data_IF_665845562485
#
_entry.id   IF_665845562485
#
_cell.length_a   1.000
_cell.length_b   1.000
_cell.length_c   1.000
_cell.angle_alpha   90.00
_cell.angle_beta   90.00
_cell.angle_gamma   90.00
#
_symmetry.space_group_name_H-M   'P 1'
#
loop_
_entity.id
_entity.type
_entity.pdbx_description
1 polymer ?
#
# COMPACT_ATOMS: atom_id res chain seq x y z
N UNK A 1 28.59 2.30 -53.39
CA UNK A 1 27.33 1.87 -52.43
C UNK A 1 28.13 2.90 -51.13
N UNK A 2 27.76 3.94 -50.83
CA UNK A 2 27.80 4.82 -49.54
C UNK A 2 26.88 4.03 -48.18
N UNK A 3 27.36 4.08 -47.21
CA UNK A 3 26.37 3.93 -45.85
C UNK A 3 26.55 4.93 -45.37
N UNK A 4 25.17 5.59 -45.61
CA UNK A 4 24.58 6.73 -44.79
C UNK A 4 24.63 6.33 -43.02
N UNK A 5 25.42 6.66 -42.48
CA UNK A 5 25.99 6.66 -40.81
C UNK A 5 24.89 7.84 -40.33
N UNK A 6 23.50 7.12 -40.18
CA UNK A 6 22.64 7.41 -39.57
C UNK A 6 22.68 7.59 -37.96
N UNK A 7 23.57 8.38 -37.26
CA UNK A 7 23.22 8.12 -35.68
C UNK A 7 21.80 8.22 -35.67
N UNK A 8 21.85 6.61 -34.49
CA UNK A 8 20.28 6.26 -34.09
C UNK A 8 20.68 6.79 -32.40
N UNK A 9 19.94 7.90 -31.89
CA UNK A 9 19.83 7.89 -30.32
C UNK A 9 18.73 6.78 -30.09
N UNK A 10 20.29 6.02 -29.24
CA UNK A 10 19.16 4.72 -28.19
C UNK A 10 19.15 4.89 -26.88
N UNK A 11 17.94 5.23 -26.20
CA UNK A 11 17.03 5.52 -24.93
C UNK A 11 17.61 3.69 -24.70
N UNK A 12 18.50 3.68 -23.14
CA UNK A 12 18.80 2.78 -22.67
C UNK A 12 18.14 3.11 -20.94
N UNK A 13 17.01 2.15 -20.66
CA UNK A 13 16.80 1.94 -18.97
C UNK A 13 17.74 1.55 -18.64
N UNK A 14 18.20 2.03 -17.16
CA UNK A 14 19.08 1.20 -16.31
C UNK A 14 18.87 1.28 -14.88
N UNK A 15 19.13 0.89 -14.17
CA UNK A 15 19.01 1.38 -12.37
C UNK A 15 20.45 1.71 -11.67
N UNK A 16 20.12 2.50 -10.78
CA UNK A 16 21.49 3.33 -10.40
C UNK A 16 21.70 2.74 -8.85
N UNK A 17 22.17 2.28 -7.92
CA UNK A 17 22.30 2.32 -6.64
C UNK A 17 22.68 3.42 -5.94
N UNK A 18 22.42 3.88 -4.56
CA UNK A 18 22.60 5.18 -3.90
C UNK A 18 22.77 4.71 -2.70
N UNK A 19 23.98 5.31 -2.24
CA UNK A 19 24.42 4.86 -0.55
C UNK A 19 23.35 5.76 0.45
N UNK A 20 22.89 5.49 1.16
CA UNK A 20 22.44 6.62 2.06
C UNK A 20 22.70 6.06 3.57
N UNK A 21 22.85 6.92 4.60
CA UNK A 21 23.00 7.09 5.93
C UNK A 21 21.56 7.25 6.63
N UNK A 22 21.20 6.42 7.73
CA UNK A 22 19.97 7.32 8.82
C UNK A 22 21.00 8.61 9.40
N UNK A 23 20.31 9.23 9.60
CA UNK A 23 20.45 10.54 10.64
C UNK A 23 21.00 10.89 12.10
N UNK A 24 20.86 8.83 12.65
CA UNK A 24 21.81 8.25 13.58
C UNK A 24 23.33 8.22 13.42
N UNK A 25 23.61 7.82 12.29
CA UNK A 25 24.83 7.73 11.57
C UNK A 25 25.66 8.69 10.93
N UNK A 26 25.35 9.66 11.79
CA UNK A 26 25.76 11.26 11.23
C UNK A 26 26.24 12.21 12.36
N UNK A 27 27.49 12.12 12.53
CA UNK A 27 27.96 13.08 13.45
C UNK A 27 27.38 14.76 12.66
N UNK A 28 27.23 15.80 13.60
CA UNK A 28 27.24 17.42 13.53
C UNK A 28 26.24 17.56 12.58
N UNK A 29 25.20 16.97 12.75
CA UNK A 29 23.86 17.52 11.43
C UNK A 29 23.48 18.02 12.49
N UNK A 30 21.88 19.41 11.74
CA UNK A 30 21.53 19.84 12.54
C UNK A 30 20.72 19.36 13.29
N UNK A 31 20.06 19.94 14.24
CA UNK A 31 19.10 19.39 15.11
C UNK A 31 17.96 19.02 14.53
N UNK A 32 17.11 19.90 13.34
CA UNK A 32 16.18 19.28 12.81
C UNK A 32 16.21 17.80 12.26
N UNK A 33 17.46 17.12 11.95
CA UNK A 33 17.51 15.90 11.45
C UNK A 33 16.84 15.03 12.52
N UNK A 34 17.10 15.32 13.64
CA UNK A 34 17.20 14.16 14.56
C UNK A 34 16.04 14.46 15.62
N UNK A 35 14.96 15.81 15.19
CA UNK A 35 13.61 15.62 15.76
C UNK A 35 12.64 14.65 16.00
N UNK A 36 12.70 13.81 17.25
CA UNK A 36 11.79 12.88 17.02
C UNK A 36 10.16 13.43 16.85
N UNK A 37 9.40 12.30 16.11
CA UNK A 37 7.92 12.56 16.20
C UNK A 37 7.51 12.60 17.62
N UNK A 38 6.78 13.55 18.27
CA UNK A 38 6.56 13.37 19.46
C UNK A 38 6.11 12.32 19.52
N UNK A 39 5.72 11.31 20.34
CA UNK A 39 5.33 10.20 21.03
C UNK A 39 3.84 10.72 20.91
N UNK A 40 2.97 10.37 19.70
CA UNK A 40 1.25 10.11 19.40
C UNK A 40 0.88 9.21 20.40
N UNK A 41 0.46 9.47 21.90
CA UNK A 41 -0.22 8.76 22.97
C UNK A 41 -1.94 8.73 22.91
N UNK A 42 -2.52 9.41 21.83
CA UNK A 42 -4.02 9.45 21.77
C UNK A 42 -4.21 8.16 20.48
N UNK A 43 -4.60 7.29 20.75
CA UNK A 43 -5.52 5.99 20.06
C UNK A 43 -6.34 6.33 19.16
N UNK A 44 -7.38 6.95 20.24
CA UNK A 44 -8.79 7.27 19.63
C UNK A 44 -9.12 8.16 18.30
N UNK A 45 -8.32 8.83 18.55
CA UNK A 45 -8.11 10.25 17.31
C UNK A 45 -7.45 9.51 16.02
N UNK A 46 -6.08 8.54 16.12
CA UNK A 46 -5.81 7.88 14.94
C UNK A 46 -6.71 6.45 14.55
N UNK A 47 -7.73 5.71 15.08
CA UNK A 47 -9.20 5.04 14.65
C UNK A 47 -10.11 6.14 13.91
N UNK A 48 -10.43 6.93 14.56
CA UNK A 48 -11.37 8.19 14.12
C UNK A 48 -10.73 8.40 12.68
N UNK A 49 -9.39 8.60 12.62
CA UNK A 49 -9.04 9.25 11.08
C UNK A 49 -8.78 8.20 10.15
N UNK A 50 -8.78 6.97 10.65
CA UNK A 50 -8.55 5.63 9.43
C UNK A 50 -9.64 5.44 8.94
N UNK A 51 -10.84 5.46 10.22
CA UNK A 51 -12.31 5.47 9.84
C UNK A 51 -12.92 6.63 8.74
N UNK A 52 -12.10 7.77 9.20
CA UNK A 52 -12.54 9.07 7.63
C UNK A 52 -11.75 9.16 6.69
N UNK A 53 -10.57 7.80 6.64
CA UNK A 53 -9.91 8.16 5.15
C UNK A 53 -10.42 6.84 4.70
N UNK A 54 -10.70 5.61 5.01
CA UNK A 54 -12.11 4.87 4.22
C UNK A 54 -12.94 5.20 3.69
N UNK A 55 -14.07 6.02 4.89
CA UNK A 55 -14.87 6.41 4.27
C UNK A 55 -15.08 7.65 2.95
N UNK A 56 -13.58 8.20 3.10
CA UNK A 56 -13.36 9.21 1.92
C UNK A 56 -13.43 8.34 0.37
N UNK A 57 -12.94 7.05 0.59
CA UNK A 57 -12.63 6.57 -0.70
C UNK A 57 -13.97 6.04 -1.55
N UNK A 58 -15.12 6.05 -0.82
CA UNK A 58 -16.27 5.80 -1.57
C UNK A 58 -16.40 4.23 -1.98
N UNK A 59 -15.68 3.41 -1.52
CA UNK A 59 -15.69 2.24 -1.70
C UNK A 59 -17.26 1.52 -0.47
N UNK A 60 -17.47 0.45 -1.50
CA UNK A 60 -18.74 -0.32 -0.77
C UNK A 60 -18.35 -0.97 -0.11
N UNK A 61 -18.39 -0.73 1.89
CA UNK A 61 -17.79 -1.58 2.74
C UNK A 61 -19.02 -2.42 3.14
N UNK A 62 -19.02 -3.78 2.81
CA UNK A 62 -20.11 -4.64 4.06
C UNK A 62 -19.45 -5.29 5.03
N UNK A 63 -20.37 -5.66 5.94
CA UNK A 63 -20.15 -6.28 7.31
C UNK A 63 -20.60 -7.73 7.32
N UNK A 64 -19.75 -8.92 7.54
CA UNK A 64 -20.80 -10.27 7.62
C UNK A 64 -19.60 -11.38 7.16
N UNK A 65 -19.87 -12.85 7.71
CA UNK A 65 -19.41 -13.80 7.62
C UNK A 65 -17.82 -13.62 7.92
N UNK A 66 -16.41 -14.32 7.96
CA UNK A 66 -15.60 -15.05 8.67
C UNK A 66 -14.40 -14.00 8.15
N UNK A 67 -14.75 -13.91 6.97
CA UNK A 67 -13.66 -13.82 5.60
C UNK A 67 -13.57 -12.24 5.34
N UNK A 68 -12.42 -11.40 4.96
CA UNK A 68 -12.51 -10.32 4.39
C UNK A 68 -11.94 -10.73 2.87
N UNK A 69 -12.29 -9.94 2.07
CA UNK A 69 -12.07 -9.73 0.76
C UNK A 69 -12.65 -9.33 -0.05
N UNK A 70 -12.12 -8.72 -1.23
CA UNK A 70 -12.31 -7.36 -2.17
C UNK A 70 -12.68 -8.63 -3.36
N UNK A 71 -14.28 -8.15 -3.41
CA UNK A 71 -15.04 -8.51 -4.88
C UNK A 71 -14.91 -7.96 -6.23
N UNK A 72 -14.27 -8.41 -6.54
CA UNK A 72 -14.39 -7.56 -8.19
C UNK A 72 -15.63 -7.57 -8.93
N UNK A 73 -16.05 -8.93 -9.05
CA UNK A 73 -17.69 -8.49 -9.93
C UNK A 73 -18.86 -7.69 -9.58
N UNK A 74 -18.65 -7.33 -7.91
CA UNK A 74 -19.96 -6.83 -7.19
C UNK A 74 -19.27 -5.52 -6.98
N UNK A 75 -17.65 -4.36 -6.95
CA UNK A 75 -17.25 -3.90 -6.48
C UNK A 75 -17.31 -3.74 -5.57
N UNK A 76 -17.50 -4.57 -4.53
CA UNK A 76 -17.41 -4.26 -3.01
C UNK A 76 -16.10 -4.84 -2.26
N UNK A 77 -16.04 -4.52 -1.10
CA UNK A 77 -15.00 -5.20 0.19
C UNK A 77 -15.88 -5.29 1.05
N UNK A 78 -15.39 -7.26 1.21
CA UNK A 78 -16.46 -7.58 2.40
C UNK A 78 -15.74 -7.95 3.41
N UNK A 79 -16.00 -7.62 4.82
CA UNK A 79 -15.05 -8.00 5.71
C UNK A 79 -16.23 -8.42 6.54
N UNK A 80 -15.34 -8.83 7.98
CA UNK A 80 -16.00 -9.47 8.75
C UNK A 80 -16.51 -8.44 10.18
N UNK A 81 -17.36 -8.79 10.90
CA UNK A 81 -17.84 -8.38 11.76
C UNK A 81 -16.50 -7.30 12.79
N UNK A 82 -16.70 -6.46 13.04
CA UNK A 82 -15.75 -5.62 13.56
C UNK A 82 -15.01 -6.52 14.84
N UNK A 83 -16.21 -6.93 15.66
CA UNK A 83 -15.81 -7.76 16.88
C UNK A 83 -15.13 -9.61 16.57
N UNK A 84 -14.97 -9.41 15.11
CA UNK A 84 -14.13 -11.00 14.90
C UNK A 84 -12.43 -10.53 14.68
N UNK A 85 -11.94 -9.13 15.29
CA UNK A 85 -10.95 -8.72 15.08
C UNK A 85 -10.64 -8.01 16.72
N UNK A 86 -9.42 -8.47 16.73
CA UNK A 86 -8.45 -8.63 18.34
C UNK A 86 -8.45 -7.21 18.58
N UNK A 87 -8.56 -6.24 17.59
CA UNK A 87 -8.77 -4.71 17.72
C UNK A 87 -8.70 -3.70 16.27
N UNK A 88 -8.87 -2.59 16.60
CA UNK A 88 -8.99 -1.47 15.59
C UNK A 88 -8.27 -1.41 14.53
N UNK A 89 -6.57 -1.59 14.94
CA UNK A 89 -5.76 -1.27 14.31
C UNK A 89 -5.66 -2.65 13.04
N UNK A 90 -5.96 -4.39 13.67
CA UNK A 90 -6.13 -5.12 12.79
C UNK A 90 -7.32 -5.12 11.93
N UNK A 91 -8.11 -4.53 12.40
CA UNK A 91 -9.24 -4.41 10.91
C UNK A 91 -9.20 -3.36 10.36
N UNK A 92 -8.38 -2.28 10.14
CA UNK A 92 -7.82 -1.46 9.41
C UNK A 92 -6.59 -1.67 8.58
N UNK A 93 -5.60 -2.51 9.29
CA UNK A 93 -4.87 -2.97 8.84
C UNK A 93 -5.75 -4.50 7.03
N UNK A 94 -6.39 -4.87 7.67
CA UNK A 94 -6.78 -5.43 6.54
C UNK A 94 -7.76 -5.23 5.56
N UNK A 95 -8.55 -4.20 5.98
CA UNK A 95 -9.69 -3.39 5.35
C UNK A 95 -8.59 -2.34 4.41
N UNK A 96 -7.27 -1.96 4.54
CA UNK A 96 -6.13 -1.64 4.26
C UNK A 96 -5.68 -2.50 2.89
N UNK A 97 -5.73 -3.94 3.21
CA UNK A 97 -5.26 -4.71 2.30
C UNK A 97 -6.14 -5.28 1.19
N UNK A 98 -7.95 -4.66 1.74
CA UNK A 98 -8.55 -5.17 0.80
C UNK A 98 -9.01 -3.76 0.17
N UNK A 99 -8.78 -2.83 0.24
CA UNK A 99 -9.02 -1.52 -0.10
C UNK A 99 -7.81 -1.40 -1.24
N UNK A 100 -6.31 -2.04 -1.58
CA UNK A 100 -5.58 -2.16 -1.98
C UNK A 100 -6.12 -2.87 -3.52
N UNK A 101 -6.71 -4.35 -3.24
CA UNK A 101 -7.05 -4.75 -4.19
C UNK A 101 -8.22 -4.17 -4.45
N UNK A 102 -9.30 -3.49 -4.27
CA UNK A 102 -10.16 -2.57 -4.79
C UNK A 102 -9.77 -1.55 -5.92
N UNK A 103 -8.76 -1.16 -5.61
CA UNK A 103 -7.97 0.09 -6.51
C UNK A 103 -7.67 -0.71 -7.92
N UNK A 104 -7.83 -2.01 -7.64
CA UNK A 104 -7.21 -3.27 -9.38
C UNK A 104 -8.34 -2.70 -10.26
N UNK A 105 -9.64 -2.87 -10.18
CA UNK A 105 -10.93 -2.91 -10.87
C UNK A 105 -10.92 -1.91 -12.27
N UNK A 106 -11.54 -2.68 -13.19
CA UNK A 106 -11.42 -1.72 -14.46
C UNK A 106 -11.56 -0.28 -14.50
N UNK A 107 -12.45 0.76 -13.50
CA UNK A 107 -13.10 1.30 -12.99
C UNK A 107 -12.27 2.59 -12.49
N UNK A 108 -10.74 1.92 -11.99
CA UNK A 108 -9.84 2.67 -11.44
C UNK A 108 -8.18 2.47 -11.88
N UNK A 109 -7.33 1.63 -11.45
CA UNK A 109 -5.86 1.57 -11.79
C UNK A 109 -6.21 0.35 -13.16
N UNK A 110 -6.91 -0.65 -13.02
CA UNK A 110 -7.12 -1.58 -14.37
C UNK A 110 -5.48 -2.08 -14.22
N UNK A 111 -5.35 -2.43 -12.89
CA UNK A 111 -4.23 -3.31 -13.12
C UNK A 111 -4.34 -4.66 -13.13
N UNK A 112 -3.57 -5.02 -14.42
CA UNK A 112 -3.80 -6.06 -15.08
C UNK A 112 -2.02 -6.79 -14.38
N UNK A 113 -1.95 -7.57 -13.80
CA UNK A 113 -0.40 -8.61 -13.41
C UNK A 113 -0.62 -9.88 -14.15
N UNK A 114 -1.03 -10.26 -15.23
CA UNK A 114 -1.24 -11.39 -16.03
C UNK A 114 -2.00 -12.54 -15.31
N UNK A 115 -2.88 -12.40 -14.62
CA UNK A 115 -3.58 -13.58 -13.57
C UNK A 115 -4.41 -13.79 -14.39
N UNK A 116 -4.46 -15.44 -14.84
CA UNK A 116 -5.24 -16.02 -15.64
C UNK A 116 -6.14 -16.92 -14.62
N UNK A 117 -5.67 -17.57 -13.11
CA UNK A 117 -6.11 -18.64 -12.37
C UNK A 117 -6.07 -17.91 -10.77
N UNK A 118 -6.70 -18.17 -9.97
CA UNK A 118 -6.53 -18.69 -8.89
C UNK A 118 -4.98 -18.93 -8.13
N UNK A 119 -4.52 -18.93 -7.79
CA UNK A 119 -2.88 -19.10 -7.57
C UNK A 119 -1.30 -19.54 -8.49
N UNK A 120 -1.68 -18.66 -9.84
CA UNK A 120 -0.75 -18.15 -9.92
C UNK A 120 0.11 -16.92 -10.30
N UNK A 121 1.23 -16.66 -10.79
CA UNK A 121 2.29 -16.10 -10.55
C UNK A 121 1.15 -14.23 -10.56
N UNK A 122 0.42 -14.32 -11.20
CA UNK A 122 -0.15 -12.81 -11.49
C UNK A 122 -1.44 -12.74 -10.09
N UNK A 123 -1.80 -13.75 -9.70
CA UNK A 123 -2.69 -13.80 -8.08
C UNK A 123 -1.16 -13.09 -7.43
N UNK A 124 -0.15 -14.18 -7.49
CA UNK A 124 1.28 -13.90 -6.66
C UNK A 124 1.20 -12.38 -6.07
N UNK A 125 1.82 -11.87 -7.40
CA UNK A 125 2.15 -10.25 -7.44
C UNK A 125 0.85 -9.52 -6.79
N UNK A 126 -0.26 -9.99 -7.06
CA UNK A 126 -1.31 -8.93 -6.93
C UNK A 126 -1.40 -8.91 -5.45
N UNK A 127 -1.45 -10.31 -4.90
CA UNK A 127 -1.10 -9.99 -3.19
C UNK A 127 -0.09 -9.27 -2.90
N UNK A 128 1.17 -9.34 -3.12
CA UNK A 128 2.38 -8.72 -2.52
C UNK A 128 1.88 -7.28 -2.72
N UNK A 129 1.30 -6.77 -3.86
CA UNK A 129 1.00 -5.67 -4.18
C UNK A 129 -0.31 -5.20 -2.73
N UNK A 130 -0.80 -6.21 -2.53
CA UNK A 130 -1.77 -5.28 -1.22
C UNK A 130 -1.33 -5.18 -0.18
N UNK A 131 -0.45 -6.15 0.11
CA UNK A 131 0.64 -5.95 1.30
C UNK A 131 1.24 -5.11 1.49
N UNK A 132 1.94 -4.78 0.50
CA UNK A 132 2.99 -3.75 0.78
C UNK A 132 1.74 -1.99 0.61
N UNK A 133 0.75 -2.07 0.14
CA UNK A 133 -0.29 -1.12 -0.02
C UNK A 133 -0.67 -0.64 1.41
N UNK A 134 -1.42 -1.97 1.91
CA UNK A 134 -1.72 -2.01 3.35
C UNK A 134 -0.14 -1.38 4.59
N UNK A 135 0.11 -1.91 4.43
CA UNK A 135 1.69 -1.74 5.22
C UNK A 135 1.87 0.36 5.01
N UNK A 136 1.95 0.56 3.57
CA UNK A 136 2.28 1.88 3.43
C UNK A 136 1.24 3.06 3.57
N UNK A 137 -0.47 2.51 3.46
CA UNK A 137 -1.27 2.96 4.33
C UNK A 137 -1.37 3.15 5.96
N UNK A 138 -1.46 1.92 6.53
CA UNK A 138 -0.83 1.72 7.91
C UNK A 138 -0.03 2.64 8.65
N UNK A 139 1.28 3.08 8.07
CA UNK A 139 2.14 3.56 8.58
C UNK A 139 1.91 5.33 7.82
N UNK A 140 1.04 5.47 6.82
CA UNK A 140 0.75 7.01 6.76
C UNK A 140 -0.55 7.26 7.63
N UNK A 141 -1.60 6.43 8.21
CA UNK A 141 -2.32 6.41 8.99
C UNK A 141 -1.53 6.80 10.03
N UNK A 142 -0.76 6.22 10.37
CA UNK A 142 -0.09 6.15 11.93
C UNK A 142 -0.32 4.88 12.83
N UNK A 143 -1.05 3.65 12.00
CA UNK A 143 -1.50 2.54 12.90
C UNK A 143 -0.30 1.57 13.12
N UNK A 144 -0.33 0.84 13.81
CA UNK A 144 0.86 -0.11 14.09
C UNK A 144 -0.03 -1.58 14.49
N UNK A 145 -0.52 -1.97 13.83
CA UNK A 145 -0.87 -3.42 13.32
C UNK A 145 0.01 -4.22 14.50
N UNK A 146 -0.71 -5.17 15.91
CA UNK A 146 0.59 -5.97 16.19
C UNK A 146 0.67 -7.30 15.06
N UNK A 147 1.67 -7.87 15.21
CA UNK A 147 2.40 -8.91 14.13
C UNK A 147 1.85 -10.19 14.85
N UNK A 148 0.84 -10.60 13.86
CA UNK A 148 -0.04 -11.66 14.08
C UNK A 148 0.50 -13.08 13.62
N UNK A 149 0.14 -14.00 14.30
CA UNK A 149 0.94 -15.25 13.79
C UNK A 149 0.14 -16.11 12.53
N UNK A 150 -0.85 -15.52 12.13
CA UNK A 150 -1.30 -15.79 10.71
C UNK A 150 -0.61 -15.20 9.43
N UNK A 151 0.70 -14.54 9.53
CA UNK A 151 1.01 -13.98 8.23
C UNK A 151 2.13 -15.01 7.80
N UNK A 152 2.82 -16.06 8.60
CA UNK A 152 2.99 -16.90 7.91
C UNK A 152 2.09 -17.78 6.46
N UNK A 153 0.80 -17.40 5.96
CA UNK A 153 0.67 -17.45 5.43
C UNK A 153 1.03 -16.86 3.87
N UNK A 154 1.27 -15.57 4.49
CA UNK A 154 1.54 -14.39 3.42
C UNK A 154 3.02 -14.57 3.29
N UNK A 155 3.56 -14.92 4.17
CA UNK A 155 5.13 -15.12 3.87
C UNK A 155 5.45 -16.00 2.69
N UNK A 156 5.25 -17.21 2.67
CA UNK A 156 5.17 -18.27 2.35
C UNK A 156 4.56 -17.85 1.11
N UNK A 157 4.05 -17.05 0.56
CA UNK A 157 4.01 -16.55 -1.07
C UNK A 157 4.50 -16.29 -1.48
N UNK A 158 4.89 -14.91 -0.75
CA UNK A 158 5.91 -13.58 -1.00
C UNK A 158 7.68 -14.34 -1.25
N UNK A 159 7.36 -15.20 -0.55
CA UNK A 159 8.75 -16.10 -0.58
C UNK A 159 8.99 -16.82 -1.95
N UNK A 160 7.84 -17.15 -2.28
CA UNK A 160 7.55 -18.28 -3.92
C UNK A 160 7.42 -16.77 -5.01
N UNK A 161 7.08 -15.63 -4.76
CA UNK A 161 7.16 -14.40 -5.41
C UNK A 161 8.50 -13.85 -5.86
N UNK A 162 9.29 -14.06 -4.83
CA UNK A 162 10.07 -13.20 -4.40
C UNK A 162 11.59 -13.88 -5.27
N UNK A 163 11.09 -15.64 -4.97
CA UNK A 163 12.54 -16.28 -5.00
C UNK A 163 11.85 -16.64 -7.43
N UNK A 164 10.99 -16.93 -7.43
CA UNK A 164 10.60 -16.70 -9.37
C UNK A 164 10.83 -15.44 -9.69
N UNK A 165 10.82 -14.03 -9.48
CA UNK A 165 11.16 -12.78 -9.90
C UNK A 165 11.66 -11.92 -8.97
N UNK A 166 13.45 -11.74 -9.29
CA UNK A 166 14.22 -10.48 -8.30
C UNK A 166 13.42 -8.94 -8.24
N UNK A 167 12.71 -8.80 -9.59
CA UNK A 167 12.02 -7.79 -9.70
C UNK A 167 10.92 -7.37 -9.16
N UNK A 168 10.63 -8.56 -8.66
CA UNK A 168 9.02 -8.86 -8.24
C UNK A 168 8.57 -7.63 -6.94
N UNK A 169 9.48 -6.99 -6.29
CA UNK A 169 9.17 -6.23 -5.01
C UNK A 169 9.21 -4.65 -5.47
N UNK A 170 10.19 -4.52 -6.54
CA UNK A 170 10.09 -3.10 -7.49
C UNK A 170 8.96 -3.10 -8.23
N UNK A 171 8.09 -3.87 -8.82
CA UNK A 171 7.26 -4.12 -8.97
C UNK A 171 5.83 -3.98 -8.02
N UNK A 172 5.94 -4.61 -7.27
CA UNK A 172 5.06 -4.63 -6.63
C UNK A 172 4.24 -2.82 -5.64
N UNK A 173 5.90 -2.65 -4.96
CA UNK A 173 6.19 -1.71 -4.60
C UNK A 173 5.59 -0.21 -5.91
N UNK A 174 5.35 -0.27 -6.51
CA UNK A 174 5.35 1.14 -7.60
C UNK A 174 3.70 0.90 -8.10
N UNK A 175 3.42 -0.73 -7.94
CA UNK A 175 1.79 -1.07 -7.80
C UNK A 175 0.89 -1.14 -6.24
N UNK A 176 1.49 -0.80 -5.23
CA UNK A 176 1.05 -0.61 -3.95
C UNK A 176 0.13 0.26 -3.65
N UNK A 177 -0.52 1.41 -4.67
CA UNK A 177 -1.58 2.38 -4.82
C UNK A 177 -2.02 3.29 -3.74
N UNK A 178 -1.25 2.80 -2.99
CA UNK A 178 -1.09 4.23 -1.29
C UNK A 178 -1.11 5.73 -1.73
N UNK A 179 -0.69 5.84 -2.80
CA UNK A 179 -1.07 7.50 -3.48
C UNK A 179 -2.27 7.34 -3.85
N UNK A 180 -2.84 6.69 -4.29
CA UNK A 180 -4.08 6.38 -5.31
C UNK A 180 -5.05 6.81 -4.47
N UNK A 181 -5.12 5.71 -3.14
CA UNK A 181 -5.89 6.07 -1.87
C UNK A 181 -5.71 7.40 -1.35
N UNK A 182 -4.24 8.02 -1.03
CA UNK A 182 -4.06 8.73 -0.64
C UNK A 182 -4.93 10.24 -1.11
N UNK A 183 -4.69 10.16 -2.59
CA UNK A 183 -5.39 11.22 -3.01
C UNK A 183 -6.93 11.41 -3.48
N UNK A 184 -7.61 10.45 -2.61
CA UNK A 184 -8.95 10.40 -2.66
C UNK A 184 -9.62 11.21 -1.13
N UNK A 185 -8.35 11.63 -0.68
CA UNK A 185 -8.86 12.22 0.72
C UNK A 185 -9.38 13.63 0.52
N UNK A 186 -10.21 13.95 1.20
CA UNK A 186 -10.58 15.83 1.21
C UNK A 186 -8.90 16.60 1.17
N UNK A 187 -8.76 17.71 0.18
CA UNK A 187 -7.89 18.39 0.24
C UNK A 187 -8.60 19.60 1.81
N UNK A 188 -7.31 19.16 2.85
CA UNK A 188 -7.57 20.23 3.90
C UNK A 188 -7.47 21.48 3.71
N UNK A 189 -9.08 22.08 4.19
CA UNK A 189 -9.18 23.31 3.78
C UNK A 189 -8.04 24.02 4.59
N UNK A 190 -7.80 25.25 3.77
CA UNK A 190 -6.28 26.42 4.37
C UNK A 190 -7.64 26.88 5.39
N UNK A 191 -6.79 27.23 6.53
CA UNK A 191 -7.24 27.61 7.38
C UNK A 191 -7.75 29.17 7.06
N UNK A 192 -8.74 29.60 6.86
CA UNK A 192 -9.60 31.16 6.11
C UNK A 192 -8.60 31.98 6.53
N UNK A 193 -8.38 33.05 6.11
CA UNK A 193 -7.95 34.15 6.67
C UNK A 193 -9.12 34.77 6.77
N UNK A 194 -9.73 34.97 8.44
CA UNK A 194 -10.21 35.91 8.62
C UNK A 194 -9.87 37.61 8.91
N UNK A 195 -10.72 37.64 7.78
CA UNK A 195 -10.35 39.59 7.69
C UNK A 195 -10.75 40.33 8.92
#
# INVERSE_FOLDING_TARGET
>A
MEATGEERDTQIHYMKGYSVFNAEQIDGLPVSYHAQPEPVTETIPRIECAGSFFAALGADIRHGGPDAYYAIGSDHIQMPPFEAFQDAESYYATLAHEATHWTRHPKRLDRDLGRKRFGDAGYAMEELVAELGSAFTCAALDLNPALRTEHASYIDHWLRVLKDDKRAIFTAAAHAAADFLNARQPSAASPGEAA
#
